data_IF_027866840637
#
_entry.id   IF_027866840637
#
_cell.length_a   1.000
_cell.length_b   1.000
_cell.length_c   1.000
_cell.angle_alpha   90.00
_cell.angle_beta   90.00
_cell.angle_gamma   90.00
#
_symmetry.space_group_name_H-M   'P 1'
#
loop_
_entity.id
_entity.type
_entity.pdbx_description
1 polymer ?
#
# COMPACT_ATOMS: atom_id res chain seq x y z
N UNK A 1 -16.26 -4.06 -5.44
CA UNK A 1 -14.96 -4.08 -4.84
C UNK A 1 -13.92 -4.82 -5.18
N UNK A 2 -12.73 -5.01 -5.59
CA UNK A 2 -12.21 -5.76 -6.02
C UNK A 2 -11.47 -6.55 -4.95
N UNK A 3 -11.31 -7.94 -4.83
CA UNK A 3 -10.50 -8.60 -3.62
C UNK A 3 -9.59 -8.37 -3.29
N UNK A 4 -8.62 -7.96 -3.92
CA UNK A 4 -7.15 -7.23 -3.54
C UNK A 4 -7.30 -6.54 -2.48
N UNK A 5 -8.46 -5.35 -2.98
CA UNK A 5 -8.71 -4.00 -2.63
C UNK A 5 -9.57 -4.08 -1.24
N UNK A 6 -10.11 -4.77 -0.76
CA UNK A 6 -10.51 -5.52 0.32
C UNK A 6 -9.84 -6.07 0.72
N UNK A 7 -8.73 -6.39 0.83
CA UNK A 7 -7.46 -7.17 1.57
C UNK A 7 -6.76 -5.81 1.59
N UNK A 8 -6.43 -5.39 1.08
CA UNK A 8 -5.42 -4.45 1.56
C UNK A 8 -6.22 -3.12 2.05
N UNK A 9 -7.31 -2.83 2.36
CA UNK A 9 -7.94 -2.14 3.32
C UNK A 9 -7.97 -2.73 4.45
N UNK A 10 -8.39 -4.16 4.71
CA UNK A 10 -8.10 -4.86 6.45
C UNK A 10 -6.65 -5.09 6.41
N UNK A 11 -5.29 -4.63 5.89
CA UNK A 11 -4.43 -4.93 5.99
C UNK A 11 -3.70 -3.49 6.82
N UNK A 12 -4.30 -2.19 6.01
CA UNK A 12 -3.59 -1.53 6.18
C UNK A 12 -4.28 -0.83 7.65
N UNK A 13 -5.85 -1.63 7.78
CA UNK A 13 -5.92 -1.33 9.70
C UNK A 13 -5.17 -1.89 10.13
N UNK A 14 -5.45 -3.26 10.14
CA UNK A 14 -4.34 -3.72 11.29
C UNK A 14 -2.37 -3.11 10.82
N UNK A 15 -1.85 -2.94 9.89
CA UNK A 15 -0.24 -2.12 10.48
C UNK A 15 -0.75 -0.94 10.78
N UNK A 16 -1.98 -0.21 11.10
CA UNK A 16 -1.82 1.78 11.97
C UNK A 16 -2.35 0.84 12.89
N UNK A 17 -2.66 -0.34 13.24
CA UNK A 17 -3.43 -0.57 14.56
C UNK A 17 -2.07 -0.70 15.44
N UNK A 18 -1.12 -1.59 14.99
CA UNK A 18 -0.10 -2.88 15.37
C UNK A 18 0.61 -1.73 15.71
N UNK A 19 1.19 -1.76 17.18
CA UNK A 19 2.49 -0.53 17.72
C UNK A 19 3.85 -0.93 17.12
N UNK A 20 4.83 -0.11 17.08
CA UNK A 20 5.87 0.14 16.41
C UNK A 20 6.29 -1.19 16.88
N UNK A 21 7.08 -1.76 15.55
CA UNK A 21 7.37 -3.61 16.20
C UNK A 21 9.11 -3.05 15.86
N UNK A 22 9.47 -3.79 17.29
CA UNK A 22 10.90 -3.68 18.09
C UNK A 22 11.68 -4.10 17.27
N UNK A 23 11.46 -5.09 15.78
CA UNK A 23 12.22 -5.66 15.12
C UNK A 23 12.54 -4.71 14.01
N UNK A 24 13.67 -4.65 13.00
CA UNK A 24 13.83 -4.07 11.99
C UNK A 24 13.00 -4.88 10.66
N UNK A 25 12.97 -4.34 9.92
CA UNK A 25 11.72 -4.68 8.43
C UNK A 25 10.84 -5.94 9.31
N UNK A 26 10.07 -5.46 10.29
CA UNK A 26 8.95 -6.00 10.64
C UNK A 26 7.24 -5.45 9.92
N UNK A 27 7.76 -4.09 9.57
CA UNK A 27 6.38 -4.02 8.17
C UNK A 27 6.28 -5.04 7.38
N UNK A 28 5.06 -5.31 7.25
CA UNK A 28 4.95 -6.08 5.62
C UNK A 28 5.22 -5.12 4.41
N UNK A 29 5.37 -6.12 3.09
CA UNK A 29 4.81 -5.01 1.94
C UNK A 29 3.37 -5.49 1.69
N UNK A 30 2.93 -4.29 1.08
CA UNK A 30 1.58 -4.34 0.60
C UNK A 30 1.20 -4.89 -0.58
N UNK A 31 2.81 -5.70 -1.54
CA UNK A 31 2.40 -6.38 -2.52
C UNK A 31 1.54 -7.86 -2.65
N UNK A 32 0.82 -7.53 -3.46
CA UNK A 32 -0.14 -8.81 -4.56
C UNK A 32 0.50 -9.03 -6.12
N UNK A 33 1.17 -9.40 -6.10
CA UNK A 33 2.17 -9.80 -7.22
C UNK A 33 1.33 -9.38 -8.04
N UNK A 34 0.53 -8.57 -8.14
CA UNK A 34 0.33 -7.69 -9.52
C UNK A 34 0.66 -6.74 -10.41
N UNK A 35 1.41 -5.89 -10.05
CA UNK A 35 2.73 -4.89 -10.71
C UNK A 35 2.06 -4.12 -11.84
N UNK A 36 0.67 -3.72 -11.59
CA UNK A 36 0.01 -3.26 -12.88
C UNK A 36 0.05 -1.53 -12.45
N UNK A 37 0.50 -0.37 -13.31
CA UNK A 37 0.43 0.69 -12.84
C UNK A 37 -0.85 1.08 -14.01
N UNK A 38 -1.91 2.45 -13.08
CA UNK A 38 -2.49 2.42 -13.59
C UNK A 38 -2.39 4.12 -14.51
N UNK A 39 -2.18 4.29 -15.85
CA UNK A 39 -1.73 5.22 -16.33
C UNK A 39 -2.40 6.40 -15.75
N UNK A 40 -3.25 7.03 -15.03
CA UNK A 40 -4.12 7.92 -15.03
C UNK A 40 -3.61 8.50 -13.23
N UNK A 41 -3.01 7.54 -12.12
CA UNK A 41 -2.88 7.72 -10.98
C UNK A 41 -1.20 7.18 -10.84
N UNK A 42 -0.98 6.76 -11.25
CA UNK A 42 0.66 5.98 -11.30
C UNK A 42 0.56 5.38 -10.19
N UNK A 43 -0.33 4.48 -9.46
CA UNK A 43 -0.23 3.44 -8.97
C UNK A 43 -0.60 2.14 -9.21
N UNK A 44 0.16 1.17 -8.74
CA UNK A 44 -0.22 -0.13 -8.80
C UNK A 44 -1.57 -0.87 -8.27
N UNK A 45 -2.09 -1.48 -9.40
CA UNK A 45 -3.34 -1.61 -9.15
C UNK A 45 -3.84 -2.48 -8.39
N UNK A 46 -2.92 -3.41 -7.44
CA UNK A 46 -3.02 -4.48 -6.80
C UNK A 46 -2.73 -3.92 -5.55
N UNK A 47 -1.46 -2.76 -5.15
CA UNK A 47 -1.31 -2.11 -3.62
C UNK A 47 -1.49 -0.57 -3.65
N UNK A 48 -1.56 0.01 -4.72
CA UNK A 48 -2.28 1.32 -4.53
C UNK A 48 -0.38 2.16 -4.35
N UNK A 49 0.38 1.64 -4.58
CA UNK A 49 2.10 2.68 -4.33
C UNK A 49 2.41 2.91 -5.92
N UNK A 50 3.12 3.77 -5.61
CA UNK A 50 4.31 4.52 -6.51
C UNK A 50 5.14 3.46 -7.59
N UNK A 51 5.33 3.35 -8.64
CA UNK A 51 6.24 2.80 -8.87
C UNK A 51 8.06 3.01 -7.93
N UNK A 52 8.15 4.20 -7.41
CA UNK A 52 8.71 4.52 -6.90
C UNK A 52 8.86 3.90 -5.54
N UNK A 53 7.78 4.07 -4.63
CA UNK A 53 7.96 3.49 -3.37
C UNK A 53 8.11 2.12 -3.62
N UNK A 54 7.92 1.33 -4.51
CA UNK A 54 8.02 -0.09 -4.87
C UNK A 54 9.50 -0.62 -4.82
N UNK A 55 10.00 0.32 -5.36
CA UNK A 55 11.55 0.02 -5.77
C UNK A 55 12.30 0.53 -4.52
N UNK A 56 11.76 1.69 -4.09
CA UNK A 56 12.52 1.54 -2.54
C UNK A 56 12.28 1.03 -1.32
N UNK A 57 11.33 -0.07 -1.56
CA UNK A 57 10.66 -0.97 -0.71
C UNK A 57 11.46 -1.10 0.78
N UNK A 58 12.64 -1.80 0.03
CA UNK A 58 13.80 -2.91 0.50
C UNK A 58 14.77 -2.13 1.44
N UNK A 59 15.02 -0.68 0.92
CA UNK A 59 15.31 0.29 1.63
C UNK A 59 15.05 1.40 2.18
N UNK A 60 13.62 1.05 2.17
CA UNK A 60 12.74 2.17 3.24
C UNK A 60 13.12 1.56 4.86
N UNK A 61 12.80 2.88 5.57
CA UNK A 61 12.56 2.54 6.89
C UNK A 61 11.52 1.98 7.41
N UNK A 62 11.38 1.67 8.68
CA UNK A 62 9.65 1.05 8.73
C UNK A 62 8.58 2.43 9.38
N UNK A 63 9.79 3.44 9.33
CA UNK A 63 8.55 4.32 9.56
C UNK A 63 8.50 4.86 8.25
N UNK A 64 9.01 4.94 7.29
CA UNK A 64 9.04 5.49 5.86
C UNK A 64 7.51 4.34 5.12
N UNK A 65 7.61 3.36 5.40
CA UNK A 65 6.52 2.17 5.33
C UNK A 65 5.59 2.34 5.73
N UNK A 66 5.37 2.78 7.05
CA UNK A 66 4.01 2.70 8.17
C UNK A 66 3.30 3.90 7.39
N UNK A 67 4.15 5.08 6.97
CA UNK A 67 3.70 6.51 6.30
C UNK A 67 3.17 5.92 4.95
N UNK A 68 3.93 5.11 3.80
CA UNK A 68 2.95 4.54 2.95
C UNK A 68 1.71 4.01 3.05
N UNK A 69 2.04 2.93 4.25
CA UNK A 69 0.31 1.95 4.21
C UNK A 69 -0.56 3.30 4.82
N UNK A 70 -0.30 4.28 5.25
CA UNK A 70 -1.38 5.46 6.06
C UNK A 70 -1.77 5.97 4.67
N UNK A 71 -1.39 5.76 3.45
CA UNK A 71 -1.98 6.59 2.48
C UNK A 71 -2.52 6.03 1.34
N UNK A 72 -2.13 4.45 1.64
CA UNK A 72 -3.24 3.55 0.72
C UNK A 72 -4.68 3.56 0.82
N UNK A 73 -5.25 3.55 1.61
CA UNK A 73 -7.08 4.21 2.20
C UNK A 73 -7.67 4.91 1.20
N UNK A 74 -6.31 6.05 1.67
CA UNK A 74 -6.88 7.35 0.65
C UNK A 74 -6.67 7.11 -0.89
N UNK A 75 -5.77 6.42 -1.28
CA UNK A 75 -5.18 6.04 -2.47
C UNK A 75 -6.73 5.38 -2.90
N UNK A 76 -6.77 4.25 -1.95
CA UNK A 76 -8.17 3.26 -2.86
C UNK A 76 -8.93 4.08 -2.96
N UNK A 77 -9.67 4.38 -2.35
CA UNK A 77 -10.70 5.43 -2.38
C UNK A 77 -10.44 6.02 -3.69
N UNK A 78 -9.45 6.42 -4.27
CA UNK A 78 -9.62 7.60 -5.42
C UNK A 78 -9.63 6.78 -6.14
N UNK A 79 -8.68 5.71 -6.47
CA UNK A 79 -8.98 5.06 -7.90
C UNK A 79 -10.40 4.20 -7.38
N UNK A 80 -10.98 3.48 -6.44
CA UNK A 80 -12.32 3.38 -6.86
C UNK A 80 -13.26 4.55 -7.40
N UNK A 81 -12.88 5.79 -7.23
CA UNK A 81 -14.25 7.07 -7.67
C UNK A 81 -13.75 6.96 -9.05
N UNK A 82 -12.73 6.55 -9.65
CA UNK A 82 -12.42 6.23 -11.28
C UNK A 82 -13.35 5.86 -11.88
N UNK A 83 -13.66 4.37 -11.07
CA UNK A 83 -14.12 3.44 -11.75
C UNK A 83 -15.97 4.20 -11.89
N UNK A 84 -16.61 4.80 -11.43
CA UNK A 84 -18.24 5.37 -11.46
C UNK A 84 -18.47 6.04 -12.41
#
# INVERSE_FOLDING_TARGET
>A
MNRYWIKLAERAAQVQAAPVPPAPHSVPSPCVSVCVMHPQTGWCEGCMRTLAEIGDWSRASDEAKRQIWQQLPGRLLQRQALDR
#
